data_IF_242994585329
#
_entry.id   IF_242994585329
#
_cell.length_a   1.000
_cell.length_b   1.000
_cell.length_c   1.000
_cell.angle_alpha   90.00
_cell.angle_beta   90.00
_cell.angle_gamma   90.00
#
_symmetry.space_group_name_H-M   'P 1'
#
loop_
_entity.id
_entity.type
_entity.pdbx_description
1 polymer ?
#
# COMPACT_ATOMS: atom_id res chain seq x y z
N UNK A 1 18.52 7.74 9.39
CA UNK A 1 19.78 7.67 8.33
C UNK A 1 19.06 7.87 7.18
N UNK A 2 17.73 6.93 6.99
CA UNK A 2 16.93 6.58 5.21
C UNK A 2 16.52 8.03 5.07
N UNK A 3 16.20 8.87 5.78
CA UNK A 3 15.89 10.31 5.40
C UNK A 3 16.51 11.92 5.05
N UNK A 4 17.68 10.77 5.16
CA UNK A 4 19.11 11.72 4.65
C UNK A 4 19.88 11.90 3.32
N UNK A 5 19.19 11.16 2.54
CA UNK A 5 19.19 10.32 1.14
C UNK A 5 18.41 10.68 0.26
N UNK A 6 18.02 12.12 0.12
CA UNK A 6 17.06 12.65 -0.57
C UNK A 6 17.76 13.23 -1.71
N UNK A 7 17.12 13.56 -2.90
CA UNK A 7 17.83 14.08 -4.12
C UNK A 7 16.92 15.17 -4.39
N UNK A 8 16.90 16.60 -3.78
CA UNK A 8 15.88 17.31 -3.94
C UNK A 8 14.30 17.24 -3.61
N UNK A 9 14.38 16.44 -2.65
CA UNK A 9 13.06 16.51 -1.70
C UNK A 9 12.51 14.97 -2.07
N UNK A 10 13.00 14.45 -2.96
CA UNK A 10 12.67 13.19 -3.37
C UNK A 10 13.96 11.60 -2.86
N UNK A 11 12.59 10.97 -2.29
CA UNK A 11 13.36 9.71 -1.72
C UNK A 11 13.30 8.08 -2.71
N UNK A 12 14.58 7.26 -2.33
CA UNK A 12 13.69 5.76 -3.51
C UNK A 12 15.38 5.78 -4.06
N UNK A 13 15.10 4.63 -4.60
CA UNK A 13 16.05 4.18 -5.30
C UNK A 13 16.09 4.66 -6.55
N UNK A 14 15.68 5.44 -7.23
CA UNK A 14 15.83 6.51 -8.53
C UNK A 14 17.00 7.65 -7.86
N UNK A 15 16.51 7.86 -7.01
CA UNK A 15 17.50 9.08 -6.11
C UNK A 15 18.47 8.44 -5.54
N UNK A 16 18.87 7.00 -5.21
CA UNK A 16 20.05 6.35 -5.02
C UNK A 16 20.79 6.23 -6.04
N UNK A 17 20.33 5.86 -7.76
CA UNK A 17 20.82 5.99 -8.26
C UNK A 17 21.52 7.07 -9.26
N UNK A 18 20.48 8.58 -8.83
CA UNK A 18 21.23 9.77 -9.43
C UNK A 18 22.47 10.07 -8.83
N UNK A 19 21.89 10.13 -7.48
CA UNK A 19 23.25 10.56 -6.21
C UNK A 19 24.58 9.61 -6.40
N UNK A 20 24.41 8.53 -6.62
CA UNK A 20 25.60 7.33 -7.13
C UNK A 20 26.50 8.06 -8.19
N UNK A 21 25.97 8.55 -9.16
CA UNK A 21 26.39 9.18 -10.22
C UNK A 21 27.72 8.12 -10.84
N UNK A 22 27.45 6.65 -11.46
CA UNK A 22 28.80 6.05 -10.98
C UNK A 22 29.77 6.71 -12.17
N UNK A 23 29.24 7.28 -13.54
CA UNK A 23 30.27 7.59 -14.16
C UNK A 23 31.27 9.21 -13.59
N UNK A 24 31.05 9.60 -12.84
CA UNK A 24 31.73 10.69 -12.42
C UNK A 24 32.44 9.70 -10.63
N UNK A 25 32.30 9.12 -10.35
CA UNK A 25 32.69 8.72 -8.99
C UNK A 25 33.28 7.37 -9.37
N UNK A 26 33.36 6.51 -9.74
CA UNK A 26 33.77 5.39 -9.65
C UNK A 26 34.79 4.82 -11.20
N UNK A 27 34.84 5.57 -11.69
CA UNK A 27 35.59 5.36 -13.06
C UNK A 27 35.22 4.17 -13.96
N UNK A 28 35.81 3.37 -15.52
CA UNK A 28 35.08 2.34 -15.99
C UNK A 28 35.19 1.24 -15.21
N UNK A 29 35.48 1.06 -13.75
CA UNK A 29 35.80 -0.51 -13.53
C UNK A 29 34.11 -0.98 -13.19
N UNK A 30 34.38 -2.84 -13.42
CA UNK A 30 33.55 -3.82 -12.86
C UNK A 30 32.67 -3.59 -11.51
N UNK A 31 33.30 -2.59 -10.96
CA UNK A 31 32.48 -2.14 -10.09
C UNK A 31 31.46 -1.43 -9.86
N UNK A 32 31.68 -0.61 -11.10
CA UNK A 32 30.56 0.80 -11.90
C UNK A 32 29.67 -0.38 -12.42
N UNK A 33 29.89 -1.14 -13.01
CA UNK A 33 29.16 -2.09 -14.06
C UNK A 33 28.16 -2.88 -13.21
N UNK A 34 28.88 -3.24 -12.21
CA UNK A 34 27.67 -3.99 -10.73
C UNK A 34 27.05 -2.79 -10.43
N UNK A 35 27.14 -1.40 -9.73
CA UNK A 35 26.36 -0.88 -9.04
C UNK A 35 25.24 0.21 -10.10
N UNK A 36 25.62 -0.09 -11.14
CA UNK A 36 24.64 -0.13 -12.72
C UNK A 36 23.31 -1.25 -12.70
N UNK A 37 23.93 -2.20 -12.79
CA UNK A 37 22.95 -3.46 -13.04
C UNK A 37 22.04 -3.72 -11.63
N UNK A 38 22.44 -3.71 -10.41
CA UNK A 38 22.11 -2.98 -9.57
C UNK A 38 21.03 -2.20 -9.54
N UNK A 39 21.21 -0.85 -9.84
CA UNK A 39 20.50 -0.10 -10.24
C UNK A 39 19.49 -0.03 -11.12
N UNK A 40 19.62 -0.27 -12.05
CA UNK A 40 18.53 -0.73 -12.95
C UNK A 40 17.67 -1.82 -12.45
N UNK A 41 18.11 -3.04 -11.85
CA UNK A 41 17.39 -3.97 -11.61
C UNK A 41 16.64 -3.34 -10.35
N UNK A 42 17.23 -2.62 -9.34
CA UNK A 42 15.90 -1.48 -8.63
C UNK A 42 15.25 -0.45 -9.35
N UNK A 43 15.48 0.00 -9.92
CA UNK A 43 14.79 0.74 -11.27
C UNK A 43 13.21 0.24 -11.63
N UNK A 44 13.78 -1.26 -12.22
CA UNK A 44 12.85 -1.89 -12.88
C UNK A 44 11.58 -2.69 -11.87
N UNK A 45 11.92 -3.04 -10.44
CA UNK A 45 11.64 -3.90 -9.80
C UNK A 45 10.50 -2.40 -8.96
N UNK A 46 11.14 -1.05 -9.19
CA UNK A 46 10.10 0.10 -8.71
C UNK A 46 9.18 -0.07 -9.91
N UNK A 47 9.40 -0.23 -11.14
CA UNK A 47 8.25 0.40 -12.17
C UNK A 47 7.27 -1.08 -12.21
N UNK A 48 7.65 -2.47 -12.06
CA UNK A 48 6.87 -3.32 -11.39
C UNK A 48 6.19 -3.00 -10.90
N UNK A 49 6.57 -2.41 -9.98
CA UNK A 49 5.53 -2.34 -8.38
C UNK A 49 4.44 -1.35 -8.71
N UNK A 50 5.02 -0.26 -9.14
CA UNK A 50 3.88 1.25 -9.70
C UNK A 50 2.96 0.46 -10.79
N UNK A 51 3.24 -0.45 -11.75
CA UNK A 51 2.39 -1.17 -12.67
C UNK A 51 1.45 -1.94 -11.76
N UNK A 52 1.61 -2.89 -11.07
CA UNK A 52 1.58 -4.23 -10.44
C UNK A 52 -0.04 -3.82 -9.83
N UNK A 53 0.85 -2.94 -8.75
CA UNK A 53 -0.31 -2.43 -7.49
C UNK A 53 -1.72 -1.66 -7.93
N UNK A 54 -1.53 -1.37 -9.20
CA UNK A 54 -3.52 -1.08 -9.04
C UNK A 54 -4.00 -1.92 -10.04
N UNK A 55 -3.52 -2.40 -11.08
CA UNK A 55 -3.98 -3.91 -11.64
C UNK A 55 -4.11 -4.95 -10.99
N UNK A 56 -3.77 -4.86 -9.53
CA UNK A 56 -4.07 -6.13 -8.57
C UNK A 56 -5.48 -5.51 -7.64
N UNK A 57 -4.89 -4.75 -7.31
CA UNK A 57 -5.94 -3.91 -6.21
C UNK A 57 -7.70 -3.81 -7.26
N UNK A 58 -7.35 -2.81 -8.03
CA UNK A 58 -8.60 -3.00 -8.95
C UNK A 58 -9.31 -3.88 -9.53
N UNK A 59 -8.62 -5.30 -9.78
CA UNK A 59 -9.00 -6.28 -9.90
C UNK A 59 -9.45 -7.27 -8.90
N UNK A 60 -8.93 -7.54 -7.52
CA UNK A 60 -8.99 -8.05 -6.55
C UNK A 60 -10.39 -7.03 -5.66
N UNK A 61 -10.78 -5.82 -6.26
CA UNK A 61 -12.42 -5.54 -5.79
C UNK A 61 -13.15 -5.65 -6.84
N UNK A 62 -12.89 -6.03 -7.68
CA UNK A 62 -13.73 -6.53 -8.37
C UNK A 62 -14.09 -7.66 -8.27
N UNK A 63 -13.56 -8.63 -8.36
CA UNK A 63 -13.22 -10.27 -7.97
C UNK A 63 -14.63 -10.74 -6.61
N UNK A 64 -14.26 -9.28 -5.44
CA UNK A 64 -15.34 -9.20 -4.89
C UNK A 64 -16.52 -9.31 -5.33
N UNK A 65 -17.07 -8.75 -6.55
CA UNK A 65 -18.46 -8.97 -6.62
C UNK A 65 -19.01 -10.33 -6.76
N UNK A 66 -18.13 -11.53 -7.03
CA UNK A 66 -18.42 -13.28 -7.50
C UNK A 66 -18.69 -13.58 -6.38
N UNK A 67 -18.58 -12.93 -4.94
CA UNK A 67 -19.25 -13.47 -3.80
C UNK A 67 -20.40 -12.75 -3.42
N UNK A 68 -21.13 -12.07 -4.30
CA UNK A 68 -22.48 -11.93 -4.66
C UNK A 68 -22.79 -12.24 -5.23
N UNK A 69 -22.43 -12.39 -7.00
CA UNK A 69 -23.25 -12.97 -7.97
C UNK A 69 -21.88 -13.73 -8.56
N UNK A 70 -21.73 -15.11 -8.69
CA UNK A 70 -21.37 -15.79 -9.70
C UNK A 70 -21.59 -15.62 -11.39
N UNK A 71 -22.58 -15.34 -11.76
CA UNK A 71 -22.46 -14.84 -13.03
C UNK A 71 -21.51 -13.46 -13.28
N UNK A 72 -21.24 -12.79 -12.02
CA UNK A 72 -20.12 -11.69 -12.75
C UNK A 72 -18.48 -12.11 -13.24
N UNK A 73 -18.54 -13.47 -12.83
CA UNK A 73 -16.99 -13.86 -13.46
C UNK A 73 -16.59 -13.47 -14.74
N UNK A 74 -17.39 -13.42 -15.92
CA UNK A 74 -17.25 -13.24 -17.13
C UNK A 74 -16.81 -11.78 -17.40
N UNK A 75 -17.40 -10.90 -16.29
CA UNK A 75 -17.19 -10.04 -16.69
C UNK A 75 -16.26 -8.66 -15.67
N UNK A 76 -15.49 -9.99 -14.73
CA UNK A 76 -14.50 -9.22 -14.03
C UNK A 76 -13.16 -8.57 -14.79
N UNK A 77 -12.61 -9.53 -15.87
CA UNK A 77 -11.42 -8.84 -16.40
C UNK A 77 -11.59 -7.28 -17.29
N UNK A 78 -12.74 -7.86 -17.90
CA UNK A 78 -13.15 -6.39 -18.59
C UNK A 78 -13.86 -5.18 -17.77
N UNK A 79 -14.40 -5.12 -16.82
CA UNK A 79 -14.81 -4.21 -15.85
C UNK A 79 -13.54 -3.71 -15.00
N UNK A 80 -12.49 -4.64 -14.75
CA UNK A 80 -11.28 -4.17 -14.47
C UNK A 80 -10.42 -2.95 -15.60
N UNK A 81 -9.92 -3.69 -16.76
CA UNK A 81 -9.92 -2.77 -17.80
C UNK A 81 -10.50 -2.09 -17.98
N UNK A 82 -11.85 -1.54 -17.69
CA UNK A 82 -12.71 -0.12 -18.43
C UNK A 82 -12.33 0.95 -16.81
N UNK A 83 -12.23 0.50 -15.69
CA UNK A 83 -12.45 0.93 -14.35
C UNK A 83 -10.80 1.72 -14.59
N UNK A 84 -9.52 0.75 -14.76
CA UNK A 84 -8.74 1.37 -14.89
C UNK A 84 -7.93 2.38 -16.51
N UNK A 85 -8.76 2.30 -17.03
CA UNK A 85 -8.53 2.99 -18.28
C UNK A 85 -9.11 4.05 -17.97
N UNK A 86 -10.73 4.42 -16.93
CA UNK A 86 -11.26 5.47 -16.77
C UNK A 86 -10.67 6.12 -15.45
N UNK A 87 -9.92 5.56 -14.90
CA UNK A 87 -8.92 5.96 -13.88
C UNK A 87 -7.16 6.70 -14.54
N UNK A 88 -6.75 6.18 -15.10
CA UNK A 88 -5.57 6.79 -15.71
C UNK A 88 -6.06 7.71 -17.17
N UNK A 89 -6.86 7.93 -17.33
CA UNK A 89 -7.90 8.88 -18.35
C UNK A 89 -8.16 10.44 -17.04
N UNK A 90 -9.04 10.00 -16.36
CA UNK A 90 -8.85 10.88 -15.28
C UNK A 90 -8.00 11.49 -14.58
N UNK A 91 -6.86 10.76 -14.30
CA UNK A 91 -5.10 11.96 -13.95
C UNK A 91 -4.45 12.77 -14.67
N UNK A 92 -5.02 12.73 -16.04
CA UNK A 92 -5.23 14.06 -16.88
C UNK A 92 -5.54 15.59 -16.64
N UNK A 93 -6.52 15.12 -15.80
CA UNK A 93 -6.80 16.62 -14.93
C UNK A 93 -5.94 17.12 -13.91
N UNK A 94 -5.07 16.34 -13.56
CA UNK A 94 -4.15 16.92 -12.14
C UNK A 94 -4.60 15.92 -11.04
N UNK A 95 -3.47 15.47 -10.26
CA UNK A 95 -3.90 15.09 -9.28
C UNK A 95 -4.30 16.14 -8.08
N UNK A 96 -3.88 17.07 -7.91
CA UNK A 96 -5.01 18.07 -6.83
C UNK A 96 -6.38 17.44 -6.97
N UNK A 97 -7.25 17.60 -8.18
CA UNK A 97 -8.34 17.43 -8.91
C UNK A 97 -9.07 16.69 -8.50
N UNK A 98 -7.90 15.41 -8.66
CA UNK A 98 -8.38 14.32 -8.11
C UNK A 98 -8.69 13.53 -6.93
N UNK A 99 -7.37 14.12 -5.99
CA UNK A 99 -7.39 14.24 -4.33
C UNK A 99 -8.76 14.92 -4.12
N UNK A 100 -9.14 15.58 -4.51
CA UNK A 100 -10.27 16.22 -4.21
C UNK A 100 -11.86 15.71 -3.88
N UNK A 101 -11.90 14.70 -4.58
CA UNK A 101 -12.93 14.02 -4.90
C UNK A 101 -12.79 12.36 -4.27
N UNK A 102 -11.56 12.14 -4.29
CA UNK A 102 -11.43 11.33 -3.93
C UNK A 102 -10.99 10.72 -2.11
N UNK A 103 -10.97 12.45 -1.58
CA UNK A 103 -11.09 12.51 -0.14
C UNK A 103 -12.44 12.23 0.27
N UNK A 104 -13.60 12.80 -0.16
CA UNK A 104 -14.60 12.32 0.63
C UNK A 104 -14.97 10.78 0.51
N UNK A 105 -14.50 10.11 -0.81
CA UNK A 105 -14.91 8.87 -1.02
C UNK A 105 -14.55 8.17 -0.02
N UNK A 106 -12.99 8.26 0.34
CA UNK A 106 -12.51 7.53 0.77
C UNK A 106 -12.92 7.87 2.78
N UNK A 107 -13.13 8.75 2.67
CA UNK A 107 -13.88 8.91 4.43
C UNK A 107 -15.23 8.32 4.58
N UNK A 108 -15.83 8.38 3.72
CA UNK A 108 -17.28 7.82 3.77
C UNK A 108 -16.90 6.12 3.84
N UNK A 109 -15.91 5.55 2.53
CA UNK A 109 -15.69 4.43 3.14
C UNK A 109 -14.96 3.63 4.38
N UNK A 110 -13.76 4.43 4.76
CA UNK A 110 -13.62 3.99 6.21
C UNK A 110 -14.28 4.22 7.55
N UNK A 111 -15.33 5.55 7.33
CA UNK A 111 -16.52 5.49 8.17
C UNK A 111 -17.50 4.49 7.94
N UNK A 112 -17.82 4.09 6.78
CA UNK A 112 -18.84 3.17 6.74
C UNK A 112 -17.85 1.46 7.48
N UNK A 113 -16.71 1.19 7.21
CA UNK A 113 -16.36 0.20 7.43
C UNK A 113 -16.01 0.25 9.42
N UNK A 114 -15.69 1.27 9.93
CA UNK A 114 -15.90 1.54 11.30
C UNK A 114 -17.02 1.03 11.37
N UNK A 115 -18.55 1.62 11.29
CA UNK A 115 -19.73 1.41 11.48
C UNK A 115 -20.03 0.08 11.48
N UNK A 116 -19.75 -0.96 10.36
CA UNK A 116 -20.22 -1.94 10.46
C UNK A 116 -19.02 -3.05 11.40
N UNK A 117 -17.69 -2.21 11.80
CA UNK A 117 -16.65 -3.52 12.44
C UNK A 117 -17.45 -3.51 13.93
N UNK A 118 -17.56 -1.73 14.37
CA UNK A 118 -18.61 -2.06 15.47
C UNK A 118 -19.66 -2.45 15.73
N UNK A 119 -20.40 -2.80 14.83
CA UNK A 119 -21.82 -3.53 14.82
C UNK A 119 -21.11 -5.14 14.92
N UNK A 120 -20.08 -5.63 14.30
CA UNK A 120 -19.82 -7.17 14.62
C UNK A 120 -19.01 -7.12 15.96
N UNK A 121 -18.57 -5.82 16.91
CA UNK A 121 -18.11 -5.78 17.83
C UNK A 121 -18.97 -5.98 18.88
N UNK A 122 -20.19 -5.50 18.74
CA UNK A 122 -21.10 -5.54 19.97
C UNK A 122 -21.88 -7.18 19.66
N UNK A 123 -21.85 -7.37 18.94
CA UNK A 123 -22.15 -8.79 18.84
C UNK A 123 -21.45 -9.85 19.34
N UNK A 124 -19.89 -9.59 19.17
CA UNK A 124 -19.10 -10.82 20.10
C UNK A 124 -18.33 -9.78 20.46
N UNK A 125 -18.54 -8.70 21.83
CA UNK A 125 -17.19 -8.53 23.06
C UNK A 125 -16.19 -9.21 22.76
N UNK A 126 -16.15 -10.51 22.71
CA UNK A 126 -15.25 -11.36 23.34
C UNK A 126 -13.98 -11.33 22.58
N UNK A 127 -14.31 -10.13 21.57
CA UNK A 127 -13.31 -10.50 20.36
C UNK A 127 -11.97 -9.19 20.57
N UNK A 128 -12.39 -8.36 21.67
CA UNK A 128 -11.52 -7.39 22.18
C UNK A 128 -10.31 -8.36 22.63
N UNK A 129 -10.48 -9.35 23.39
CA UNK A 129 -9.33 -10.33 23.92
C UNK A 129 -8.10 -10.13 23.01
N UNK A 130 -8.07 -10.11 21.47
CA UNK A 130 -7.19 -10.46 20.63
C UNK A 130 -6.27 -9.53 20.45
N UNK A 131 -6.78 -7.82 21.04
CA UNK A 131 -5.88 -6.80 21.35
C UNK A 131 -4.61 -7.32 22.32
N UNK A 132 -4.73 -8.22 23.11
CA UNK A 132 -3.94 -8.94 24.37
C UNK A 132 -2.48 -9.42 22.95
N UNK A 133 -1.57 -8.69 23.40
CA UNK A 133 -0.14 -9.47 22.18
C UNK A 133 0.36 -11.35 22.48
N UNK A 134 0.12 -11.42 23.61
CA UNK A 134 0.03 -13.04 24.02
C UNK A 134 -0.45 -13.54 23.12
N UNK A 135 -1.33 -13.18 22.59
CA UNK A 135 -2.73 -14.61 21.29
C UNK A 135 -1.36 -14.36 20.15
N UNK A 136 -0.89 -13.39 19.66
CA UNK A 136 0.03 -13.59 18.84
C UNK A 136 1.03 -13.98 19.19
N UNK A 137 1.87 -13.48 19.90
CA UNK A 137 3.18 -14.50 20.52
C UNK A 137 3.15 -15.68 20.71
N UNK A 138 1.85 -16.37 21.69
CA UNK A 138 1.10 -17.62 21.22
C UNK A 138 1.11 -18.30 19.33
N UNK A 139 0.36 -17.72 19.20
CA UNK A 139 0.35 -17.79 17.79
C UNK A 139 1.56 -17.97 16.95
N UNK A 140 2.57 -17.30 16.93
CA UNK A 140 3.96 -17.52 16.19
C UNK A 140 5.11 -18.95 17.24
N UNK A 141 5.03 -18.74 18.18
CA UNK A 141 5.42 -19.70 18.72
C UNK A 141 5.23 -21.50 18.85
N UNK A 142 2.92 -21.52 18.45
CA UNK A 142 2.81 -22.58 18.22
C UNK A 142 2.47 -23.07 17.20
N UNK A 143 2.50 -22.61 16.04
CA UNK A 143 1.74 -22.50 14.68
C UNK A 143 2.91 -22.87 13.67
N UNK A 144 4.49 -22.49 13.60
CA UNK A 144 4.96 -22.76 12.75
C UNK A 144 5.41 -22.21 11.55
N UNK A 145 5.37 -23.06 10.54
CA UNK A 145 5.32 -22.65 9.58
C UNK A 145 3.77 -22.18 9.11
N UNK A 146 2.48 -21.91 9.73
CA UNK A 146 1.55 -21.26 9.10
C UNK A 146 1.61 -19.67 9.80
N UNK A 147 2.59 -19.52 10.85
CA UNK A 147 2.58 -18.11 11.30
C UNK A 147 3.97 -17.85 10.59
N UNK A 148 4.48 -18.70 10.01
CA UNK A 148 5.59 -17.87 8.63
C UNK A 148 4.40 -17.47 7.76
N UNK A 149 3.74 -17.92 6.89
CA UNK A 149 2.95 -17.93 6.04
C UNK A 149 1.99 -16.48 6.20
N UNK A 150 1.51 -16.41 7.49
CA UNK A 150 0.39 -15.11 8.19
C UNK A 150 1.44 -14.02 8.08
N UNK A 151 2.26 -14.42 8.63
CA UNK A 151 3.62 -13.18 9.21
C UNK A 151 4.16 -12.60 7.76
N UNK A 152 4.56 -13.26 6.50
CA UNK A 152 4.45 -12.83 5.00
C UNK A 152 3.12 -11.99 4.74
N UNK A 153 1.98 -12.28 4.89
CA UNK A 153 0.87 -11.54 4.73
C UNK A 153 0.75 -10.21 5.33
N UNK A 154 0.92 -10.11 6.44
CA UNK A 154 0.85 -9.13 7.33
C UNK A 154 2.35 -8.47 6.68
N UNK A 155 3.09 -8.13 6.54
CA UNK A 155 4.68 -7.91 6.01
C UNK A 155 3.91 -7.29 4.54
N UNK A 156 2.70 -8.22 3.75
CA UNK A 156 2.71 -7.23 2.81
C UNK A 156 2.03 -6.29 2.77
N UNK A 157 1.43 -5.60 3.92
CA UNK A 157 0.45 -4.82 4.37
C UNK A 157 1.25 -3.37 4.65
N UNK A 158 2.70 -3.32 4.87
CA UNK A 158 3.47 -2.70 4.93
C UNK A 158 4.15 -1.64 3.25
N UNK A 159 3.77 -2.26 2.27
CA UNK A 159 3.99 -2.14 0.82
C UNK A 159 3.24 -1.12 0.37
N UNK A 160 2.17 -0.49 1.34
CA UNK A 160 1.56 0.69 1.24
C UNK A 160 2.28 1.97 1.64
N UNK A 161 2.87 1.95 2.75
CA UNK A 161 4.17 2.76 3.49
C UNK A 161 4.92 3.77 2.68
N UNK A 162 5.40 2.93 1.50
CA UNK A 162 6.48 3.59 0.47
C UNK A 162 6.08 4.64 0.29
N UNK A 163 4.86 4.48 -0.90
CA UNK A 163 4.18 5.45 -1.18
C UNK A 163 3.60 6.73 -0.16
N UNK A 164 3.12 6.65 0.91
CA UNK A 164 2.76 7.62 1.71
C UNK A 164 4.21 8.21 2.44
N UNK A 165 5.57 7.76 2.23
CA UNK A 165 6.51 7.87 2.93
C UNK A 165 6.89 8.86 1.14
N UNK A 166 6.80 8.23 0.16
CA UNK A 166 7.32 9.67 -1.12
C UNK A 166 6.38 10.89 -1.10
N UNK A 167 4.93 10.67 -0.81
CA UNK A 167 4.57 11.99 -0.91
C UNK A 167 4.98 12.46 0.66
N UNK A 168 5.34 12.31 1.49
CA UNK A 168 5.79 13.31 2.09
C UNK A 168 6.15 14.66 1.72
N UNK A 169 6.87 14.87 0.45
CA UNK A 169 7.06 16.22 0.19
C UNK A 169 5.91 17.07 -0.18
N UNK A 170 4.85 16.36 -0.46
CA UNK A 170 3.63 16.81 -1.20
C UNK A 170 2.72 17.63 -0.15
N UNK A 171 2.70 16.74 0.75
CA UNK A 171 1.22 16.81 1.55
C UNK A 171 1.82 17.39 3.55
N UNK A 172 3.35 17.10 3.61
CA UNK A 172 4.06 17.15 4.60
C UNK A 172 3.59 16.10 5.56
N UNK A 173 4.08 15.71 6.64
CA UNK A 173 4.20 14.82 7.70
C UNK A 173 3.08 15.27 8.64
N UNK A 174 2.58 16.32 9.02
CA UNK A 174 1.34 16.29 10.12
C UNK A 174 -0.41 15.69 9.61
N UNK A 175 -0.62 16.14 8.22
CA UNK A 175 -2.01 15.70 7.76
C UNK A 175 -1.91 14.13 7.78
N UNK A 176 -0.74 13.50 7.30
CA UNK A 176 -0.58 12.46 6.93
C UNK A 176 -0.55 11.45 8.48
N UNK A 177 -0.20 12.14 9.22
CA UNK A 177 -0.18 11.39 10.57
C UNK A 177 -1.74 11.71 11.50
N UNK A 178 -2.45 12.66 11.13
CA UNK A 178 -3.63 13.01 11.56
C UNK A 178 -4.42 12.08 10.80
N UNK A 179 -4.19 11.91 9.61
CA UNK A 179 -5.57 11.03 8.73
C UNK A 179 -5.33 9.76 9.31
N UNK A 180 -4.12 8.87 9.51
CA UNK A 180 -3.76 7.66 9.63
C UNK A 180 -4.53 7.24 10.97
N UNK A 181 -3.74 8.30 12.65
CA UNK A 181 -4.22 8.13 13.98
C UNK A 181 -5.63 8.32 14.11
N UNK A 182 -6.42 9.17 13.35
CA UNK A 182 -7.63 9.75 13.88
C UNK A 182 -8.56 8.82 12.99
N UNK A 183 -8.22 9.07 11.34
CA UNK A 183 -9.08 7.55 10.52
C UNK A 183 -9.19 6.55 10.44
N UNK A 184 -8.02 6.52 9.57
CA UNK A 184 -7.71 5.05 8.87
C UNK A 184 -7.31 4.04 10.10
N UNK A 185 -6.23 4.18 10.97
CA UNK A 185 -6.00 3.08 11.96
C UNK A 185 -7.17 2.81 12.69
N UNK A 186 -8.05 3.32 13.16
CA UNK A 186 -9.24 2.82 13.80
C UNK A 186 -10.50 2.70 12.99
N UNK A 187 -10.63 2.74 12.23
CA UNK A 187 -11.58 2.30 11.31
C UNK A 187 -11.20 0.88 10.40
N UNK A 188 -9.79 0.92 10.57
CA UNK A 188 -9.29 -0.89 10.33
C UNK A 188 -9.30 -1.44 11.35
N UNK A 189 -8.95 -1.24 12.58
CA UNK A 189 -9.17 -1.56 13.73
C UNK A 189 -10.43 -2.32 14.09
N UNK A 190 -11.46 -1.34 13.92
CA UNK A 190 -12.87 -1.85 14.18
C UNK A 190 -13.12 -2.54 12.81
N UNK A 191 -12.87 -2.90 11.90
CA UNK A 191 -12.91 -3.57 10.77
C UNK A 191 -12.81 -4.96 10.79
N UNK A 192 -11.32 -4.94 11.51
CA UNK A 192 -10.99 -6.34 11.82
C UNK A 192 -10.94 -7.15 12.81
N UNK A 193 -11.62 -6.51 14.11
CA UNK A 193 -12.16 -7.02 14.86
C UNK A 193 -13.72 -7.26 15.27
N UNK A 194 -14.28 -6.70 14.46
CA UNK A 194 -16.05 -6.79 14.21
C UNK A 194 -16.19 -7.61 12.21
#
# INVERSE_FOLDING_TARGET
LVLRADNRGEGGILALLALLNPWRTLGQGRTAAWVMALGVFGAALLYCDGMITPAISVLSAVEGLKIATPAAGPFVVPLTLVILAILFALQRFGTARVGTVFGPVMLLWFATLAILGLKGISHNPGVLVALNPWYGLNFLLSEGKTALLVLGGVFLVVTGAEALYADLGHFGRRPIRQAWFVLVLPALVLNYLG
#
